data_IF_632513233276
#
_entry.id   IF_632513233276
#
_cell.length_a   1.000
_cell.length_b   1.000
_cell.length_c   1.000
_cell.angle_alpha   90.00
_cell.angle_beta   90.00
_cell.angle_gamma   90.00
#
_symmetry.space_group_name_H-M   'P 1'
#
loop_
_entity.id
_entity.type
_entity.pdbx_description
1 polymer ?
#
# COMPACT_ATOMS: atom_id res chain seq x y z
N UNK A 1 -31.27 12.58 -7.65
CA UNK A 1 -30.26 13.17 -7.62
C UNK A 1 -29.39 12.13 -7.47
N UNK A 2 -29.49 10.98 -8.35
CA UNK A 2 -28.09 9.96 -7.65
C UNK A 2 -27.71 8.82 -8.61
N UNK A 3 -27.10 9.91 -10.10
CA UNK A 3 -26.39 9.32 -11.28
C UNK A 3 -24.77 10.17 -11.21
N UNK A 4 -24.46 11.18 -10.78
CA UNK A 4 -23.22 11.85 -10.73
C UNK A 4 -22.27 11.16 -9.88
N UNK A 5 -22.55 9.74 -8.88
CA UNK A 5 -20.88 9.55 -8.25
C UNK A 5 -20.13 8.16 -8.73
N UNK A 6 -20.91 7.76 -9.82
CA UNK A 6 -20.17 6.68 -10.35
C UNK A 6 -19.56 7.10 -11.81
N UNK A 7 -20.34 8.00 -12.78
CA UNK A 7 -19.81 8.92 -13.45
C UNK A 7 -18.49 9.27 -13.62
N UNK A 8 -18.22 9.93 -12.42
CA UNK A 8 -17.15 10.41 -11.67
C UNK A 8 -15.58 9.61 -11.35
N UNK A 9 -16.11 9.26 -10.65
CA UNK A 9 -15.25 7.54 -10.80
C UNK A 9 -14.78 6.52 -11.30
N UNK A 10 -15.38 6.57 -12.66
CA UNK A 10 -15.28 5.32 -13.38
C UNK A 10 -14.17 6.52 -14.32
N UNK A 11 -14.68 7.48 -14.45
CA UNK A 11 -13.67 8.61 -15.24
C UNK A 11 -12.21 9.14 -14.99
N UNK A 12 -12.21 9.18 -13.61
CA UNK A 12 -10.80 9.55 -13.11
C UNK A 12 -10.01 7.92 -12.67
N UNK A 13 -10.38 7.19 -13.08
CA UNK A 13 -9.32 5.89 -13.18
C UNK A 13 -9.15 5.26 -14.45
N UNK A 14 -10.10 5.35 -15.37
CA UNK A 14 -9.88 5.37 -16.97
C UNK A 14 -8.67 5.98 -17.05
N UNK A 15 -8.63 7.31 -17.27
CA UNK A 15 -7.62 8.49 -17.36
C UNK A 15 -5.94 8.03 -16.48
N UNK A 16 -6.34 7.48 -14.87
CA UNK A 16 -4.99 7.20 -14.42
C UNK A 16 -4.69 5.79 -14.83
N UNK A 17 -5.11 4.54 -15.75
CA UNK A 17 -4.83 3.55 -16.36
C UNK A 17 -3.62 4.02 -17.74
N UNK A 18 -3.99 4.62 -18.51
CA UNK A 18 -3.40 4.94 -19.95
C UNK A 18 -2.59 6.12 -19.26
N UNK A 19 -2.80 6.81 -18.73
CA UNK A 19 -1.25 7.61 -17.94
C UNK A 19 0.13 6.94 -17.62
N UNK A 20 -0.53 6.06 -16.74
CA UNK A 20 0.25 4.97 -16.09
C UNK A 20 1.48 4.35 -17.54
N UNK A 21 0.29 3.89 -18.86
CA UNK A 21 0.80 2.80 -19.58
C UNK A 21 1.94 3.91 -20.21
N UNK A 22 1.15 5.24 -20.93
CA UNK A 22 2.49 5.87 -21.61
C UNK A 22 3.47 6.69 -21.03
N UNK A 23 3.27 6.68 -19.64
CA UNK A 23 4.74 7.07 -18.77
C UNK A 23 5.44 5.55 -18.80
N UNK A 24 5.06 4.52 -18.87
CA UNK A 24 6.08 3.07 -18.82
C UNK A 24 6.98 3.19 -19.86
N UNK A 25 6.11 3.44 -21.20
CA UNK A 25 6.38 3.38 -22.52
C UNK A 25 7.73 4.85 -22.83
N UNK A 26 7.22 5.76 -22.08
CA UNK A 26 8.34 6.83 -22.28
C UNK A 26 10.01 6.39 -21.98
N UNK A 27 9.58 5.74 -20.38
CA UNK A 27 10.74 5.12 -19.91
C UNK A 27 11.40 4.14 -19.93
N UNK A 28 10.76 2.94 -20.83
CA UNK A 28 11.34 2.17 -21.82
C UNK A 28 11.92 3.08 -23.17
N UNK A 29 11.39 3.54 -23.57
CA UNK A 29 11.74 4.09 -24.90
C UNK A 29 13.45 5.25 -24.50
N UNK A 30 13.16 5.89 -23.47
CA UNK A 30 14.41 6.65 -22.83
C UNK A 30 15.41 5.83 -22.68
N UNK A 31 15.48 4.84 -22.04
CA UNK A 31 16.08 3.78 -22.12
C UNK A 31 17.01 2.90 -22.83
N UNK A 32 16.18 2.90 -23.93
CA UNK A 32 16.46 2.36 -25.65
C UNK A 32 16.49 3.52 -26.40
N UNK A 33 16.82 4.76 -26.34
CA UNK A 33 16.92 5.64 -27.22
C UNK A 33 17.84 5.45 -27.90
N UNK A 34 19.62 4.80 -27.65
CA UNK A 34 20.73 4.73 -28.55
C UNK A 34 20.67 3.28 -28.62
N UNK A 35 19.65 2.65 -28.99
CA UNK A 35 20.11 0.92 -29.01
C UNK A 35 19.50 1.24 -30.56
N UNK A 36 20.72 0.03 -31.71
CA UNK A 36 20.61 -0.28 -32.96
C UNK A 36 19.47 -0.83 -32.54
N UNK A 37 18.94 -0.73 -34.18
CA UNK A 37 18.61 -1.91 -35.31
C UNK A 37 19.01 -2.82 -35.21
N UNK A 38 18.64 -4.74 -34.72
CA UNK A 38 18.85 -5.62 -34.03
C UNK A 38 20.12 -6.01 -32.52
N UNK A 39 19.86 -4.76 -32.30
CA UNK A 39 20.42 -4.66 -30.98
C UNK A 39 19.11 -5.31 -29.54
N UNK A 40 19.64 -5.91 -28.65
CA UNK A 40 18.62 -6.37 -27.42
C UNK A 40 18.35 -4.99 -27.04
N UNK A 41 16.23 -4.74 -26.88
CA UNK A 41 15.84 -3.96 -26.16
C UNK A 41 16.42 -4.39 -24.65
N UNK A 42 16.33 -2.92 -23.69
CA UNK A 42 16.74 -3.10 -22.50
C UNK A 42 14.77 -3.02 -22.16
N UNK A 43 14.57 -4.29 -21.26
CA UNK A 43 13.22 -4.91 -20.81
C UNK A 43 12.89 -3.85 -19.78
N UNK A 44 11.20 -4.07 -19.52
CA UNK A 44 11.13 -3.70 -17.99
C UNK A 44 11.40 -4.40 -16.80
N UNK A 45 11.68 -6.03 -16.97
CA UNK A 45 12.05 -6.36 -16.19
C UNK A 45 13.86 -6.25 -15.60
N UNK A 46 14.76 -5.59 -16.81
CA UNK A 46 15.58 -4.75 -16.60
C UNK A 46 15.55 -3.44 -15.48
N UNK A 47 14.97 -2.63 -16.26
CA UNK A 47 14.50 -1.38 -15.75
C UNK A 47 14.14 -2.06 -14.07
N UNK A 48 13.51 -3.01 -13.73
CA UNK A 48 13.09 -2.88 -12.42
C UNK A 48 14.00 -3.51 -11.70
N UNK A 49 15.05 -4.29 -11.97
CA UNK A 49 15.97 -5.20 -11.20
C UNK A 49 16.93 -3.73 -10.99
N UNK A 50 17.35 -3.15 -12.20
CA UNK A 50 18.36 -2.22 -12.14
C UNK A 50 17.42 -0.92 -10.26
N UNK A 51 16.53 -0.57 -10.59
CA UNK A 51 16.03 0.07 -10.10
C UNK A 51 16.01 -0.20 -8.40
N UNK A 52 15.90 -1.50 -8.18
CA UNK A 52 15.92 -2.63 -7.03
C UNK A 52 17.53 -2.33 -6.56
N UNK A 53 18.64 -2.64 -7.50
CA UNK A 53 20.16 -2.46 -7.07
C UNK A 53 20.25 -1.11 -6.47
N UNK A 54 19.60 0.06 -7.35
CA UNK A 54 19.95 1.34 -6.72
C UNK A 54 19.01 1.60 -5.49
N UNK A 55 17.64 1.54 -5.02
CA UNK A 55 17.18 1.96 -3.84
C UNK A 55 16.95 1.12 -2.98
N UNK A 56 17.23 -0.08 -3.60
CA UNK A 56 16.72 -1.49 -2.86
C UNK A 56 14.99 -2.16 -2.78
N UNK A 57 15.03 -3.57 -2.99
CA UNK A 57 13.48 -4.11 -3.20
C UNK A 57 12.41 -3.94 -1.91
N UNK A 58 11.67 -3.52 -1.71
CA UNK A 58 10.46 -3.46 -1.27
C UNK A 58 10.23 -4.91 -1.73
N UNK A 59 9.03 -5.86 -0.93
CA UNK A 59 8.40 -7.10 -1.18
C UNK A 59 7.24 -6.41 -0.53
N UNK A 60 6.15 -6.68 -1.49
CA UNK A 60 5.02 -6.12 -1.05
C UNK A 60 4.16 -7.56 -1.26
N UNK A 61 3.50 -7.87 -0.22
CA UNK A 61 2.06 -8.80 -0.29
C UNK A 61 1.11 -7.85 0.36
N UNK A 62 -0.49 -8.44 -0.22
CA UNK A 62 -1.34 -8.13 0.43
C UNK A 62 -2.63 -9.41 0.77
N UNK A 63 -2.81 -9.26 1.73
CA UNK A 63 -4.11 -10.95 2.18
C UNK A 63 -4.87 -9.84 2.47
N UNK A 64 -6.22 -10.53 1.27
CA UNK A 64 -7.25 -10.03 1.84
C UNK A 64 -8.41 -11.36 2.29
N UNK A 65 -8.67 -11.02 3.47
CA UNK A 65 -9.68 -11.41 3.79
C UNK A 65 -11.21 -11.44 4.01
N UNK A 66 -12.06 -12.03 2.90
CA UNK A 66 -13.17 -11.55 2.84
C UNK A 66 -14.40 -12.34 3.52
N UNK A 67 -15.90 -11.74 3.17
CA UNK A 67 -17.18 -12.42 4.23
C UNK A 67 -17.10 -12.37 5.98
N UNK A 68 -15.63 -11.68 6.06
CA UNK A 68 -15.59 -11.56 7.31
C UNK A 68 -16.70 -11.58 8.70
N UNK A 69 -17.32 -12.21 9.17
CA UNK A 69 -18.25 -11.59 10.32
C UNK A 69 -17.76 -10.51 11.39
N UNK A 70 -18.95 -9.44 11.29
CA UNK A 70 -18.37 -8.17 11.51
C UNK A 70 -18.15 -7.82 13.06
N UNK A 71 -19.14 -8.36 13.93
CA UNK A 71 -18.30 -8.59 15.05
C UNK A 71 -17.19 -8.80 15.57
N UNK A 72 -16.69 -10.45 15.12
CA UNK A 72 -15.03 -10.95 14.90
C UNK A 72 -14.08 -10.09 14.76
N UNK A 73 -14.52 -9.48 13.28
CA UNK A 73 -13.60 -8.56 12.80
C UNK A 73 -13.01 -7.17 13.95
N UNK A 74 -13.98 -6.78 13.91
CA UNK A 74 -14.02 -5.45 14.78
C UNK A 74 -13.00 -5.40 16.34
N UNK A 75 -13.80 -6.83 16.63
CA UNK A 75 -12.49 -7.27 18.22
C UNK A 75 -11.68 -7.42 17.94
N UNK A 76 -10.97 -8.21 16.63
CA UNK A 76 -9.46 -8.57 16.33
C UNK A 76 -8.89 -7.11 15.93
N UNK A 77 -9.40 -6.32 15.69
CA UNK A 77 -8.57 -4.73 15.03
C UNK A 77 -8.41 -4.20 16.46
N UNK A 78 -9.99 -3.78 17.07
CA UNK A 78 -9.89 -3.55 18.88
C UNK A 78 -8.28 -3.91 19.42
N UNK A 79 -8.62 -4.96 19.45
CA UNK A 79 -7.22 -6.21 19.85
C UNK A 79 -6.01 -5.38 19.30
N UNK A 80 -5.72 -5.84 18.16
CA UNK A 80 -4.56 -4.41 18.09
C UNK A 80 -4.34 -3.48 18.49
N UNK A 81 -5.46 -2.60 18.27
CA UNK A 81 -5.65 -1.20 19.01
C UNK A 81 -4.83 -1.35 20.50
N UNK A 82 -5.14 -2.49 21.34
CA UNK A 82 -4.33 -3.03 22.25
C UNK A 82 -3.80 -3.03 22.57
N UNK A 83 -3.09 -4.13 21.64
CA UNK A 83 -1.78 -4.57 21.28
C UNK A 83 -0.71 -2.93 21.00
N UNK A 84 -1.21 -2.25 20.15
CA UNK A 84 -0.35 -0.70 20.05
C UNK A 84 -0.21 0.22 21.12
N UNK A 85 -1.21 0.26 22.57
CA UNK A 85 -1.19 1.05 23.75
C UNK A 85 -0.03 0.50 24.39
N UNK A 86 0.31 -1.03 24.49
CA UNK A 86 1.25 -1.83 25.36
C UNK A 86 2.72 -2.14 24.25
N UNK A 87 2.54 -1.79 22.88
CA UNK A 87 4.18 -1.51 22.34
C UNK A 87 4.76 -0.42 22.53
N UNK A 88 5.97 -0.41 22.60
CA UNK A 88 7.55 0.45 22.57
C UNK A 88 8.52 0.37 21.91
N UNK A 89 8.95 1.77 20.97
CA UNK A 89 9.89 1.09 20.35
C UNK A 89 10.91 0.46 21.38
N UNK A 90 11.85 -0.50 19.91
CA UNK A 90 12.56 -1.31 20.63
C UNK A 90 11.66 -2.69 20.74
N UNK A 91 10.49 -3.06 21.28
CA UNK A 91 9.75 -4.29 21.23
C UNK A 91 11.16 -5.51 19.93
N UNK A 92 11.07 -6.44 20.42
CA UNK A 92 11.66 -7.26 19.17
C UNK A 92 10.29 -8.29 18.88
N UNK A 93 9.79 -8.83 17.17
CA UNK A 93 9.26 -9.70 17.14
C UNK A 93 10.05 -10.63 15.96
N UNK A 94 10.53 -11.42 16.80
CA UNK A 94 12.01 -12.21 15.94
C UNK A 94 12.66 -11.58 15.97
N UNK A 95 13.52 -11.30 14.69
CA UNK A 95 14.30 -10.65 13.73
C UNK A 95 14.04 -9.27 14.04
N UNK A 96 12.73 -8.60 13.58
CA UNK A 96 12.27 -7.54 13.79
C UNK A 96 12.05 -6.40 15.02
N UNK A 97 12.67 -5.57 15.11
CA UNK A 97 12.44 -4.28 15.94
C UNK A 97 11.89 -3.04 15.56
N UNK A 98 10.77 -2.92 16.61
CA UNK A 98 9.56 -1.95 16.84
C UNK A 98 10.01 -0.89 16.47
N UNK A 99 9.88 0.11 15.18
CA UNK A 99 9.80 1.37 16.02
C UNK A 99 8.76 2.16 16.27
N UNK A 100 7.95 2.05 15.88
CA UNK A 100 7.09 2.80 16.24
C UNK A 100 5.59 1.82 15.70
N UNK A 101 4.61 1.89 16.26
CA UNK A 101 3.28 1.27 15.94
C UNK A 101 2.41 2.57 16.34
N UNK A 102 1.38 2.77 15.28
CA UNK A 102 0.45 3.56 15.51
C UNK A 102 -1.10 3.23 14.63
N UNK A 103 -2.64 4.22 15.29
CA UNK A 103 -3.59 3.88 14.07
C UNK A 103 -3.33 5.01 13.42
N UNK A 104 -3.56 4.94 12.40
CA UNK A 104 -3.06 5.88 11.07
C UNK A 104 -4.27 7.24 11.26
N UNK A 105 -3.97 8.35 11.18
CA UNK A 105 -4.67 9.43 11.16
C UNK A 105 -4.15 10.59 9.93
N UNK A 106 -4.92 10.49 9.10
CA UNK A 106 -4.48 11.59 8.13
C UNK A 106 -5.18 12.91 8.23
N UNK A 107 -4.29 14.21 8.26
CA UNK A 107 -4.99 15.77 8.37
C UNK A 107 -4.73 16.37 7.14
N UNK A 108 -5.28 16.59 6.16
CA UNK A 108 -5.20 17.25 4.86
C UNK A 108 -5.03 18.33 4.97
N UNK A 109 -3.80 18.97 4.56
CA UNK A 109 -3.03 20.06 4.74
C UNK A 109 -3.50 21.06 3.43
N UNK A 110 -5.03 21.17 2.85
CA UNK A 110 -5.73 22.32 2.27
C UNK A 110 -6.93 22.64 2.96
N UNK A 111 -7.54 21.47 3.27
CA UNK A 111 -8.93 21.84 4.11
C UNK A 111 -8.69 21.46 5.32
N UNK A 112 -7.57 20.82 6.17
CA UNK A 112 -7.77 20.24 7.62
C UNK A 112 -8.99 19.64 7.88
N UNK A 113 -9.12 18.68 7.27
CA UNK A 113 -10.23 17.50 7.32
C UNK A 113 -9.18 16.65 8.16
N UNK A 114 -9.69 15.64 9.25
CA UNK A 114 -9.18 14.82 9.97
C UNK A 114 -9.97 13.24 9.33
N UNK A 115 -9.20 12.46 8.62
CA UNK A 115 -9.71 11.14 8.85
C UNK A 115 -9.26 10.40 9.76
N UNK A 116 -9.34 9.62 10.50
CA UNK A 116 -8.94 8.57 11.57
C UNK A 116 -9.03 7.45 11.45
N UNK A 117 -8.91 6.21 11.82
CA UNK A 117 -8.75 4.91 12.04
C UNK A 117 -8.31 4.53 10.91
N UNK A 118 -7.73 4.74 10.05
CA UNK A 118 -7.20 4.11 8.61
C UNK A 118 -6.46 3.08 8.21
N UNK A 119 -6.08 2.46 9.47
CA UNK A 119 -5.35 1.64 9.88
C UNK A 119 -4.22 1.16 11.08
N UNK A 120 -4.51 0.04 11.74
CA UNK A 120 -3.43 -0.18 12.73
C UNK A 120 -1.84 -0.36 11.53
N UNK A 121 -0.76 0.26 12.21
CA UNK A 121 0.73 -0.07 11.81
C UNK A 121 1.59 -0.51 12.64
N UNK A 122 2.19 -1.16 12.39
CA UNK A 122 4.14 -1.53 12.97
C UNK A 122 4.88 -1.32 11.83
N UNK A 123 5.95 -0.08 12.48
CA UNK A 123 6.78 -0.31 11.41
C UNK A 123 7.82 -0.63 12.43
N UNK A 124 8.88 -1.35 11.93
CA UNK A 124 10.13 -1.79 12.19
C UNK A 124 11.31 -1.14 11.58
N UNK A 125 12.42 -0.98 12.39
CA UNK A 125 13.79 -0.01 12.34
C UNK A 125 14.21 0.07 11.08
N UNK A 126 14.08 -1.60 10.36
CA UNK A 126 14.87 -1.74 8.92
C UNK A 126 13.53 -1.09 7.96
N UNK A 127 12.79 -0.45 7.93
CA UNK A 127 11.49 -0.11 6.83
C UNK A 127 10.82 -0.94 7.11
N UNK A 128 10.98 -2.05 6.93
CA UNK A 128 9.55 -2.90 6.98
C UNK A 128 8.38 -2.83 7.49
N UNK A 129 7.39 -3.07 7.47
CA UNK A 129 6.24 -2.55 7.98
C UNK A 129 4.89 -3.51 7.60
N UNK A 130 3.79 -4.15 8.42
CA UNK A 130 2.98 -4.46 8.37
C UNK A 130 2.13 -3.30 9.11
N UNK A 131 0.99 -3.40 7.75
CA UNK A 131 -0.58 -2.87 8.06
C UNK A 131 -2.02 -3.03 7.93
N UNK A 132 -2.22 -3.26 8.97
CA UNK A 132 -3.96 -3.84 9.25
C UNK A 132 -4.98 -2.93 9.20
N UNK A 133 -5.88 -3.04 7.93
CA UNK A 133 -7.21 -2.25 7.86
C UNK A 133 -8.18 -2.92 8.16
N UNK A 134 -9.33 -2.57 8.02
CA UNK A 134 -10.68 -2.70 8.19
C UNK A 134 -11.28 -2.04 7.10
N UNK A 135 -12.27 -2.53 6.62
CA UNK A 135 -13.02 -1.58 5.61
C UNK A 135 -14.24 -2.17 5.28
N UNK A 136 -15.06 -1.74 6.54
CA UNK A 136 -16.92 -1.95 5.45
C UNK A 136 -17.65 -1.71 4.49
N UNK A 137 -18.04 -2.72 3.81
CA UNK A 137 -19.11 -2.77 2.54
C UNK A 137 -20.38 -2.78 3.69
N UNK A 138 -21.33 -1.69 2.78
CA UNK A 138 -22.86 -1.37 3.05
C UNK A 138 -23.31 -2.59 3.24
N UNK A 139 -23.47 -3.48 1.91
CA UNK A 139 -24.00 -4.69 1.79
C UNK A 139 -23.01 -6.44 2.02
N UNK A 140 -21.86 -6.10 2.55
CA UNK A 140 -20.92 -7.06 2.25
C UNK A 140 -20.28 -6.60 3.87
N UNK A 141 -19.62 -8.11 4.61
CA UNK A 141 -18.87 -8.44 5.46
C UNK A 141 -17.69 -7.90 5.28
N UNK A 142 -16.63 -7.58 6.27
CA UNK A 142 -16.00 -6.26 6.24
C UNK A 142 -14.65 -7.31 5.73
N UNK A 143 -13.54 -6.15 5.08
CA UNK A 143 -12.35 -6.73 4.25
C UNK A 143 -11.47 -6.37 5.24
N UNK A 144 -10.51 -7.42 5.65
CA UNK A 144 -8.98 -7.01 6.19
C UNK A 144 -7.95 -7.56 5.81
N UNK A 145 -7.16 -6.18 5.09
CA UNK A 145 -5.83 -6.35 4.59
C UNK A 145 -4.42 -6.40 5.42
N UNK A 146 -4.37 -7.39 5.37
CA UNK A 146 -2.60 -7.36 5.40
C UNK A 146 -1.94 -7.29 4.60
N UNK A 147 -0.72 -5.82 4.33
CA UNK A 147 0.31 -5.41 3.63
C UNK A 147 2.00 -5.51 4.60
N UNK A 148 2.53 -6.36 4.30
CA UNK A 148 3.56 -6.67 4.15
C UNK A 148 4.55 -5.82 3.32
N UNK A 149 5.25 -4.84 4.10
CA UNK A 149 6.91 -4.29 3.87
C UNK A 149 8.14 -4.93 4.04
N UNK A 150 8.61 -6.04 3.29
CA UNK A 150 10.31 -6.22 3.77
C UNK A 150 11.17 -5.54 3.01
N UNK A 151 12.44 -4.89 3.84
CA UNK A 151 12.77 -4.74 3.15
C UNK A 151 14.53 -5.20 3.32
N UNK A 152 15.23 -6.00 2.28
CA UNK A 152 16.61 -6.89 1.83
C UNK A 152 17.47 -5.34 1.87
#
# INVERSE_FOLDING_TARGET
MECWCWEVMVDTLIEKLHRAVLAWISIIAHHNKDTKPGEKLISVFDVVKEHWATYGRNFFSRYDYEECESEGANKMIEYLRECLSKSKPGDKYGSYVLQFADDFTYTDPVDRSVVSKQGVRFVFTDGSRIIYRLSAQRFFNFFFFIFFFIKN
#
